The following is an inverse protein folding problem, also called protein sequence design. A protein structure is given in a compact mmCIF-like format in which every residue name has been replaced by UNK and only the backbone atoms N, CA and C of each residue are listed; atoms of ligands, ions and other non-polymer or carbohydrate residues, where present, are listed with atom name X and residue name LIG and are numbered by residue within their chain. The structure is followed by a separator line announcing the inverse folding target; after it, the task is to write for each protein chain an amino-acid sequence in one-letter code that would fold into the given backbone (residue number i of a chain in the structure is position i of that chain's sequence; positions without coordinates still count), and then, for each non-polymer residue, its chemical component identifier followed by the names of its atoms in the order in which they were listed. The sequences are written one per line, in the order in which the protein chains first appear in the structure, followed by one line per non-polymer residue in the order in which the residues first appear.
data_IF_232604601430
#
_entry.id   IF_232604601430
#
_cell.length_a   1.000
_cell.length_b   1.000
_cell.length_c   1.000
_cell.angle_alpha   90.00
_cell.angle_beta   90.00
_cell.angle_gamma   90.00
#
_symmetry.space_group_name_H-M   'P 1'
#
loop_
_entity.id
_entity.type
_entity.pdbx_description
1 polymer ?
#
# COMPACT_ATOMS: atom_id res chain seq x y z
N UNK A 1 8.63 3.03 23.91
CA UNK A 1 8.18 3.14 22.28
C UNK A 1 6.61 3.61 22.32
N UNK A 2 5.65 4.27 21.21
CA UNK A 2 4.62 4.18 21.60
C UNK A 2 3.88 3.35 20.59
N UNK A 3 2.72 2.58 20.83
CA UNK A 3 2.63 2.33 19.74
C UNK A 3 1.34 2.82 18.56
N UNK A 4 1.91 2.83 17.66
CA UNK A 4 0.64 3.56 16.23
C UNK A 4 -0.35 3.16 16.32
N UNK A 5 -0.90 1.88 16.80
CA UNK A 5 -2.26 1.35 17.19
C UNK A 5 -2.76 1.99 18.04
N UNK A 6 -2.62 2.87 19.06
CA UNK A 6 -3.44 3.67 19.97
C UNK A 6 -3.43 5.05 19.73
N UNK A 7 -2.52 5.64 18.38
CA UNK A 7 -3.02 7.03 18.10
C UNK A 7 -4.04 6.77 17.03
N UNK A 8 -4.06 5.42 16.78
CA UNK A 8 -5.10 5.20 15.20
C UNK A 8 -6.41 4.81 15.58
N UNK A 9 -5.96 4.37 16.63
CA UNK A 9 -7.32 3.95 17.41
C UNK A 9 -7.83 4.97 18.48
N UNK A 10 -7.39 5.92 18.81
CA UNK A 10 -8.00 7.17 19.64
C UNK A 10 -8.66 8.78 18.94
N UNK A 11 -7.80 8.39 17.55
CA UNK A 11 -8.65 9.18 15.97
C UNK A 11 -9.47 8.52 15.98
N UNK A 12 -9.55 6.94 15.24
CA UNK A 12 -10.43 6.89 14.42
C UNK A 12 -11.88 6.45 14.80
N UNK A 13 -11.74 6.26 16.40
CA UNK A 13 -13.38 5.44 17.35
C UNK A 13 -13.51 6.83 18.03
N UNK A 14 -12.41 8.13 18.08
CA UNK A 14 -13.06 9.19 18.51
C UNK A 14 -12.84 9.26 20.34
N UNK A 15 -11.86 8.25 20.88
CA UNK A 15 -11.34 8.25 22.04
C UNK A 15 -12.63 7.20 22.20
N UNK A 16 -13.31 7.12 21.66
CA UNK A 16 -14.49 5.09 22.17
C UNK A 16 -13.62 4.10 21.91
N UNK A 17 -14.33 3.50 22.89
CA UNK A 17 -13.72 1.66 22.85
C UNK A 17 -14.32 1.04 21.45
N UNK A 18 -13.73 0.67 20.44
CA UNK A 18 -13.66 -0.43 19.46
C UNK A 18 -15.17 -1.38 20.01
N UNK A 19 -16.39 -1.44 19.17
CA UNK A 19 -17.29 -2.31 19.45
C UNK A 19 -16.44 -3.63 18.72
N UNK A 20 -15.85 -3.79 18.06
CA UNK A 20 -15.38 -5.13 17.68
C UNK A 20 -14.14 -5.21 17.70
N UNK A 21 -13.08 -6.25 18.02
CA UNK A 21 -11.57 -6.35 18.05
C UNK A 21 -10.81 -6.57 16.79
N UNK A 22 -12.11 -7.40 15.70
CA UNK A 22 -11.74 -7.04 14.35
C UNK A 22 -11.71 -5.84 13.85
N UNK A 23 -12.06 -4.91 14.34
CA UNK A 23 -11.83 -3.16 13.91
C UNK A 23 -11.09 -2.77 14.70
N UNK A 24 -9.98 -3.40 15.15
CA UNK A 24 -8.92 -2.16 15.65
C UNK A 24 -7.70 -2.71 14.66
N UNK A 25 -6.94 -1.61 14.62
CA UNK A 25 -5.91 -2.04 13.73
C UNK A 25 -4.93 -2.41 14.37
N UNK A 26 -4.05 -3.45 12.74
CA UNK A 26 -3.00 -4.24 12.86
C UNK A 26 -3.68 -5.42 13.97
N UNK A 27 -4.59 -6.40 13.33
CA UNK A 27 -4.74 -7.32 13.88
C UNK A 27 -5.15 -7.35 15.38
N UNK A 28 -6.20 -6.50 15.64
CA UNK A 28 -7.31 -6.41 16.95
C UNK A 28 -5.77 -6.20 18.16
N UNK A 29 -4.47 -5.39 17.68
CA UNK A 29 -3.92 -5.33 18.51
C UNK A 29 -2.92 -6.25 19.27
N UNK A 30 -2.92 -7.08 18.25
CA UNK A 30 -2.46 -8.74 19.08
C UNK A 30 -1.10 -9.04 18.09
N UNK A 31 -1.19 -8.12 16.95
CA UNK A 31 0.03 -8.29 16.13
C UNK A 31 1.42 -8.92 16.91
N UNK A 32 2.13 -9.96 16.83
CA UNK A 32 3.38 -10.09 17.54
C UNK A 32 4.27 -9.50 17.64
N UNK A 33 4.52 -8.13 16.14
CA UNK A 33 5.23 -7.14 16.64
C UNK A 33 4.45 -6.07 16.17
N UNK A 34 4.16 -5.46 16.87
CA UNK A 34 3.07 -4.16 16.90
C UNK A 34 4.04 -3.21 16.23
N UNK A 35 3.54 -1.90 15.29
CA UNK A 35 4.13 -0.89 14.52
C UNK A 35 4.29 -0.13 15.96
N UNK A 36 5.37 0.47 15.84
CA UNK A 36 6.35 1.39 17.19
C UNK A 36 6.70 2.51 16.72
N UNK A 37 6.00 3.74 17.26
CA UNK A 37 6.96 4.89 17.01
C UNK A 37 8.27 4.59 17.55
N UNK A 38 8.88 5.82 16.95
CA UNK A 38 10.31 6.56 17.47
C UNK A 38 10.05 7.75 18.03
N UNK A 39 10.93 7.97 19.45
CA UNK A 39 10.62 9.15 20.21
C UNK A 39 11.74 9.90 19.90
N UNK A 40 12.46 9.43 19.14
CA UNK A 40 12.96 10.57 17.80
C UNK A 40 13.62 10.04 16.46
N UNK A 41 13.73 10.92 15.80
CA UNK A 41 14.19 10.91 14.28
C UNK A 41 12.50 10.38 13.53
N UNK A 42 12.40 11.17 12.19
CA UNK A 42 11.60 9.94 11.74
C UNK A 42 11.01 8.72 11.72
N UNK A 43 9.63 8.46 11.47
CA UNK A 43 9.37 7.45 11.91
C UNK A 43 7.98 7.52 10.28
N UNK A 44 8.36 6.31 9.39
CA UNK A 44 7.44 6.23 8.12
C UNK A 44 6.48 5.44 7.72
N UNK A 45 5.08 5.75 7.58
CA UNK A 45 4.19 4.74 7.16
C UNK A 45 3.82 5.15 5.93
N UNK A 46 3.62 3.43 5.14
CA UNK A 46 2.93 3.63 3.80
C UNK A 46 1.64 3.70 3.34
N UNK A 47 1.54 4.90 3.16
CA UNK A 47 0.26 4.69 2.84
C UNK A 47 0.22 4.34 1.02
N UNK A 48 -0.92 3.33 1.33
CA UNK A 48 -1.27 2.02 -0.32
C UNK A 48 -2.73 2.21 -0.95
N UNK A 49 -3.14 3.21 -1.37
CA UNK A 49 -4.36 3.80 -2.01
C UNK A 49 -4.35 2.68 -3.21
N UNK A 50 -5.32 2.59 -3.69
CA UNK A 50 -6.10 1.74 -4.78
C UNK A 50 -7.72 1.00 -5.08
N UNK A 51 -7.73 0.38 -6.27
CA UNK A 51 -9.32 0.55 -6.51
C UNK A 51 -9.26 -1.17 -5.61
N UNK A 52 -8.54 -1.88 -5.43
CA UNK A 52 -8.72 -3.39 -5.00
C UNK A 52 -9.57 -3.90 -5.39
N UNK A 53 -10.37 -3.52 -6.59
CA UNK A 53 -11.52 -3.98 -7.52
C UNK A 53 -11.12 -5.69 -8.17
N UNK A 54 -11.08 -6.85 -7.46
CA UNK A 54 -11.00 -6.87 -6.12
C UNK A 54 -9.29 -7.06 -6.16
N UNK A 55 -9.14 -7.52 -4.50
CA UNK A 55 -7.76 -7.56 -4.29
C UNK A 55 -6.97 -8.71 -4.49
N UNK A 56 -5.37 -8.67 -5.21
CA UNK A 56 -5.02 -9.98 -5.33
C UNK A 56 -3.38 -10.12 -5.33
N UNK A 57 -2.79 -10.94 -5.45
CA UNK A 57 -1.53 -11.32 -4.76
C UNK A 57 -0.31 -10.07 -4.99
N UNK A 58 -1.25 -9.44 -6.59
CA UNK A 58 0.34 -8.57 -6.97
C UNK A 58 0.67 -7.36 -5.64
N UNK A 59 -0.53 -6.80 -5.45
CA UNK A 59 -0.81 -5.61 -4.56
C UNK A 59 -0.32 -6.40 -3.42
N UNK A 60 -0.53 -7.51 -2.77
CA UNK A 60 0.58 -7.95 -1.60
C UNK A 60 1.56 -8.35 -1.86
N UNK A 61 2.49 -8.92 -2.99
CA UNK A 61 3.41 -8.72 -3.76
C UNK A 61 4.31 -6.97 -3.17
N UNK A 62 3.60 -6.36 -4.22
CA UNK A 62 4.15 -5.00 -4.29
C UNK A 62 4.20 -4.34 -2.20
N UNK A 63 3.33 -4.60 -1.61
CA UNK A 63 3.30 -4.29 -0.23
C UNK A 63 4.16 -4.62 0.48
N UNK A 64 4.63 -6.34 0.40
CA UNK A 64 5.37 -6.87 1.02
C UNK A 64 6.69 -6.68 0.76
N UNK A 65 7.28 -6.58 -0.79
CA UNK A 65 8.29 -6.31 -1.22
C UNK A 65 9.27 -5.19 -0.90
N UNK A 66 8.55 -4.13 -0.82
CA UNK A 66 8.63 -2.41 -0.34
C UNK A 66 8.80 -2.30 0.72
N UNK A 67 8.05 -3.06 1.37
CA UNK A 67 8.43 -3.11 3.21
C UNK A 67 9.44 -3.71 3.54
N UNK A 68 9.74 -4.63 3.11
CA UNK A 68 11.15 -5.53 3.33
C UNK A 68 12.40 -5.02 2.77
N UNK A 69 12.24 -4.33 1.49
CA UNK A 69 13.32 -4.17 0.51
C UNK A 69 13.31 -2.53 0.64
N UNK A 70 12.73 -1.81 0.77
CA UNK A 70 13.04 -0.47 0.51
C UNK A 70 14.23 0.66 1.52
N UNK A 71 14.91 -0.08 2.46
CA UNK A 71 16.21 0.24 3.04
C UNK A 71 15.54 0.47 4.49
N UNK A 72 16.58 0.29 5.71
CA UNK A 72 16.47 0.36 6.75
C UNK A 72 16.15 1.70 6.80
N UNK A 73 16.84 2.78 6.42
CA UNK A 73 17.21 3.92 6.47
C UNK A 73 15.72 4.49 6.63
N UNK A 74 14.84 4.25 5.81
CA UNK A 74 13.34 4.71 6.17
C UNK A 74 12.60 4.40 7.09
N UNK A 75 12.63 3.73 8.11
CA UNK A 75 12.18 3.35 9.73
C UNK A 75 11.24 3.38 9.13
N UNK A 76 10.15 2.22 7.71
CA UNK A 76 8.93 2.17 8.06
C UNK A 76 8.65 0.89 9.30
N UNK A 77 7.54 1.88 9.80
CA UNK A 77 6.81 0.63 10.65
C UNK A 77 5.82 0.34 10.48
N UNK A 78 4.75 0.69 9.90
CA UNK A 78 3.39 0.43 9.06
C UNK A 78 3.05 0.56 7.78
N UNK A 79 2.04 -0.02 7.27
CA UNK A 79 1.20 0.26 6.23
C UNK A 79 -0.51 0.45 6.77
N UNK A 80 -0.59 1.60 5.77
CA UNK A 80 -2.19 1.70 5.47
C UNK A 80 -2.88 1.68 4.12
N UNK A 81 -4.03 1.06 3.88
CA UNK A 81 -4.52 0.81 2.88
C UNK A 81 -5.29 1.28 2.69
N UNK A 82 -5.98 2.43 1.76
CA UNK A 82 -7.34 3.14 1.68
C UNK A 82 -7.78 2.81 0.32
N UNK A 83 -9.11 1.38 0.71
CA UNK A 83 -9.47 1.43 -0.60
C UNK A 83 -10.44 2.60 -1.28
N UNK A 84 -10.29 2.70 -2.76
CA UNK A 84 -10.83 4.10 -3.50
C UNK A 84 -12.17 4.09 -3.48
N UNK A 85 -12.96 4.77 -3.38
CA UNK A 85 -14.50 5.21 -3.44
C UNK A 85 -15.40 4.64 -4.42
N UNK A 86 -16.21 3.87 -4.45
CA UNK A 86 -17.05 2.98 -5.27
C UNK A 86 -17.72 4.23 -6.49
N UNK A 87 -18.06 5.61 -6.56
CA UNK A 87 -18.26 6.47 -7.13
C UNK A 87 -16.93 6.53 -8.66
N UNK A 88 -15.81 6.23 -7.62
CA UNK A 88 -14.57 6.57 -8.93
C UNK A 88 -14.69 5.47 -9.56
N UNK A 89 -14.79 4.47 -8.89
CA UNK A 89 -14.93 3.20 -9.85
C UNK A 89 -15.85 3.09 -10.85
N UNK A 90 -17.17 3.31 -10.46
CA UNK A 90 -18.05 3.68 -11.47
C UNK A 90 -17.55 4.36 -12.65
N UNK A 91 -17.01 5.30 -12.50
CA UNK A 91 -16.40 6.61 -13.21
C UNK A 91 -15.62 5.92 -14.23
N UNK A 92 -14.59 5.15 -13.47
CA UNK A 92 -13.44 4.46 -14.33
C UNK A 92 -13.86 3.70 -15.33
N UNK A 93 -15.09 2.46 -14.58
CA UNK A 93 -15.55 1.35 -15.89
C UNK A 93 -17.02 1.81 -16.40
N UNK A 94 -17.24 2.78 -16.17
CA UNK A 94 -18.22 3.38 -17.35
C UNK A 94 -18.94 2.94 -18.21
N UNK A 95 -17.82 2.46 -19.67
CA UNK A 95 -17.42 2.73 -20.71
C UNK A 95 -17.43 0.60 -20.25
N UNK A 96 -17.60 -0.41 -19.78
CA UNK A 96 -17.20 -1.44 -19.20
C UNK A 96 -18.44 -2.63 -18.98
N UNK A 97 -19.44 -2.64 -20.20
CA UNK A 97 -20.65 -2.93 -19.82
C UNK A 97 -20.35 -4.45 -19.33
N UNK A 98 -19.36 -5.25 -18.73
CA UNK A 98 -19.49 -5.98 -18.26
C UNK A 98 -18.48 -6.03 -16.49
N UNK A 99 -18.71 -4.74 -16.24
CA UNK A 99 -18.23 -4.02 -15.46
C UNK A 99 -18.44 -5.05 -13.61
N UNK A 100 -18.11 -5.50 -13.14
CA UNK A 100 -17.83 -6.14 -11.75
C UNK A 100 -17.26 -5.08 -10.55
N UNK A 101 -17.99 -4.58 -9.86
CA UNK A 101 -17.48 -3.48 -9.16
C UNK A 101 -18.25 -3.89 -7.76
N UNK A 102 -17.05 -4.52 -6.91
CA UNK A 102 -17.28 -4.75 -5.35
C UNK A 102 -17.57 -3.22 -4.36
N UNK A 103 -18.41 -3.52 -3.34
CA UNK A 103 -18.51 -2.58 -2.58
C UNK A 103 -16.84 -2.20 -1.75
N UNK A 104 -16.58 -1.17 -0.58
CA UNK A 104 -16.09 -1.14 -0.08
C UNK A 104 -15.99 -1.79 1.19
N UNK A 105 -17.21 -2.27 1.53
CA UNK A 105 -17.37 -3.11 2.28
C UNK A 105 -16.67 -4.63 2.03
N UNK A 106 -17.20 -5.05 1.03
CA UNK A 106 -16.25 -6.20 0.21
C UNK A 106 -15.00 -6.50 0.16
N UNK A 107 -14.86 -5.28 -0.20
CA UNK A 107 -12.84 -4.88 -0.77
C UNK A 107 -12.40 -4.63 0.67
N UNK A 108 -12.81 -4.00 1.48
CA UNK A 108 -12.30 -4.07 2.78
C UNK A 108 -12.07 -5.57 3.93
N UNK A 109 -12.93 -6.39 3.33
CA UNK A 109 -13.03 -7.57 4.09
C UNK A 109 -12.77 -8.86 3.30
N UNK A 110 -12.27 -8.45 2.15
CA UNK A 110 -10.88 -9.44 1.34
C UNK A 110 -9.46 -9.09 1.67
N UNK A 111 -9.27 -7.56 1.89
CA UNK A 111 -7.98 -7.07 2.59
C UNK A 111 -7.74 -7.71 3.78
N UNK A 112 -8.73 -7.45 4.85
CA UNK A 112 -8.72 -7.24 6.41
C UNK A 112 -7.94 -9.33 6.59
N UNK A 113 -8.13 -9.70 5.55
CA UNK A 113 -8.22 -11.42 6.27
C UNK A 113 -6.69 -11.79 5.26
N UNK A 114 -6.53 -11.17 4.77
CA UNK A 114 -5.43 -10.80 3.58
C UNK A 114 -3.84 -10.14 3.53
N UNK A 115 -4.14 -9.50 4.62
CA UNK A 115 -2.84 -8.43 4.61
C UNK A 115 -1.93 -8.99 6.14
N UNK A 116 -0.41 -8.31 6.17
CA UNK A 116 0.19 -8.97 6.90
C UNK A 116 -0.61 -8.00 8.46
N UNK A 117 0.38 -8.50 9.77
CA UNK A 117 0.13 -7.65 10.86
C UNK A 117 0.72 -6.52 10.80
N UNK A 118 1.74 -5.96 10.36
CA UNK A 118 1.87 -4.82 10.11
C UNK A 118 1.35 -3.37 8.94
N UNK A 119 0.36 -4.28 8.30
CA UNK A 119 -0.40 -3.20 7.75
C UNK A 119 -1.96 -3.31 8.27
N UNK A 120 -2.69 -2.23 7.74
CA UNK A 120 -4.28 -2.07 8.38
C UNK A 120 -5.29 -1.11 7.19
N UNK A 121 -6.21 -1.55 7.21
CA UNK A 121 -7.60 -1.21 5.96
C UNK A 121 -7.92 0.15 6.64
N UNK A 122 -7.91 1.35 6.16
CA UNK A 122 -8.70 2.12 6.55
C UNK A 122 -10.22 2.21 5.38
N UNK A 123 -11.34 1.87 6.54
CA UNK A 123 -12.44 1.30 5.52
C UNK A 123 -13.48 2.26 5.45
N UNK A 124 -13.24 3.68 5.56
CA UNK A 124 -13.95 4.77 5.34
C UNK A 124 -13.69 5.39 4.42
N UNK A 125 -14.38 6.10 3.84
CA UNK A 125 -14.54 7.41 2.74
C UNK A 125 -12.95 7.64 2.32
N UNK A 126 -12.32 7.76 1.30
CA UNK A 126 -11.53 9.34 0.54
C UNK A 126 -11.37 10.33 1.39
N UNK A 127 -12.43 10.68 1.67
CA UNK A 127 -12.78 12.18 2.65
C UNK A 127 -12.19 12.02 3.59
N UNK A 128 -12.81 10.95 4.22
CA UNK A 128 -12.89 10.62 5.80
C UNK A 128 -11.17 10.46 5.94
N UNK A 129 -10.57 10.03 4.92
CA UNK A 129 -9.14 9.47 5.44
C UNK A 129 -8.42 10.93 5.35
N UNK A 130 -9.03 12.13 4.75
CA UNK A 130 -7.98 13.73 4.84
C UNK A 130 -8.53 13.55 6.14
N UNK A 131 -9.18 13.45 6.63
CA UNK A 131 -10.14 14.25 7.75
C UNK A 131 -9.42 13.27 9.02
N UNK A 132 -9.25 11.83 8.75
CA UNK A 132 -8.33 11.18 9.90
C UNK A 132 -7.16 11.41 9.85
N UNK A 133 -6.41 11.52 8.74
CA UNK A 133 -4.82 11.70 8.57
C UNK A 133 -4.59 12.86 9.05
N UNK A 134 -5.74 13.82 9.00
CA UNK A 134 -5.02 15.35 9.67
C UNK A 134 -5.15 15.60 11.03
N UNK A 135 -5.92 14.90 11.77
CA UNK A 135 -6.22 14.65 13.18
C UNK A 135 -5.17 13.80 14.02
N UNK A 136 -4.61 12.45 12.86
CA UNK A 136 -3.39 11.64 13.52
C UNK A 136 -2.26 12.30 13.31
N UNK A 137 -1.91 13.11 12.42
CA UNK A 137 -0.64 14.10 12.43
C UNK A 137 -0.39 15.73 13.53
N UNK A 138 -1.93 15.97 13.56
CA UNK A 138 -1.98 16.73 14.75
C UNK A 138 -1.51 16.24 16.13
N UNK A 139 -2.29 14.71 16.27
CA UNK A 139 -1.80 14.19 17.59
C UNK A 139 -0.09 13.63 17.29
N UNK A 140 0.15 13.69 16.16
CA UNK A 140 1.86 13.08 16.35
C UNK A 140 2.61 14.73 16.76
N UNK A 141 2.30 15.61 16.15
CA UNK A 141 3.14 16.59 16.50
C UNK A 141 2.93 16.93 17.76
N UNK A 142 1.51 17.08 18.53
CA UNK A 142 1.71 17.61 19.64
C UNK A 142 2.12 16.95 20.54
N UNK A 143 2.96 15.91 20.75
CA UNK A 143 3.42 14.20 20.83
C UNK A 143 5.23 14.56 20.45
N UNK A 144 5.22 15.34 19.55
CA UNK A 144 6.81 15.31 19.31
C UNK A 144 7.37 14.56 18.80
N UNK A 145 6.53 13.59 17.45
CA UNK A 145 6.68 12.57 17.00
C UNK A 145 7.16 13.06 15.63
N UNK A 146 7.96 13.03 14.76
CA UNK A 146 8.25 13.21 13.03
C UNK A 146 7.89 11.62 12.72
N UNK A 147 6.50 11.42 12.31
CA UNK A 147 5.98 10.75 11.34
C UNK A 147 5.35 11.48 9.82
N UNK A 148 5.47 10.53 9.11
CA UNK A 148 5.22 11.33 7.36
C UNK A 148 5.15 9.98 6.68
N UNK A 149 3.84 9.74 6.06
CA UNK A 149 3.29 8.96 5.18
C UNK A 149 4.20 9.11 3.77
N UNK A 150 4.65 8.17 3.40
CA UNK A 150 5.21 8.08 1.84
C UNK A 150 4.42 6.89 0.85
N UNK A 151 3.91 7.52 0.07
CA UNK A 151 2.94 7.00 -0.95
C UNK A 151 3.55 5.64 -1.70
N UNK A 152 2.51 4.57 -1.76
CA UNK A 152 2.84 3.29 -2.12
C UNK A 152 2.13 3.53 -3.49
N UNK A 153 2.81 3.26 -5.03
CA UNK A 153 2.32 3.29 -6.34
C UNK A 153 2.35 1.77 -6.97
N UNK A 154 2.07 1.20 -7.61
CA UNK A 154 2.73 0.52 -9.02
C UNK A 154 2.90 1.04 -10.14
N UNK A 155 2.80 0.22 -11.12
CA UNK A 155 3.28 0.69 -12.45
C UNK A 155 2.23 1.82 -13.44
N UNK A 156 1.13 1.57 -12.99
CA UNK A 156 0.00 2.06 -13.52
C UNK A 156 0.26 3.68 -12.37
N UNK A 157 1.15 3.40 -11.47
CA UNK A 157 0.78 5.10 -10.77
C UNK A 157 2.20 6.02 -11.51
N UNK A 158 3.50 5.18 -11.51
CA UNK A 158 4.78 5.97 -12.20
C UNK A 158 4.91 5.24 -13.10
N UNK A 159 5.34 5.68 -14.63
CA UNK A 159 5.65 5.41 -15.79
C UNK A 159 6.47 6.00 -16.32
N UNK A 160 7.30 6.08 -17.64
CA UNK A 160 8.06 6.89 -18.40
C UNK A 160 7.32 8.01 -18.52
N UNK A 161 5.87 7.89 -18.79
CA UNK A 161 5.13 8.64 -19.35
C UNK A 161 4.56 9.92 -18.64
N UNK A 162 4.04 9.44 -17.76
CA UNK A 162 2.61 9.62 -16.83
C UNK A 162 3.35 9.47 -15.15
N UNK A 163 2.81 9.77 -14.33
CA UNK A 163 3.26 9.89 -12.77
C UNK A 163 2.49 10.76 -12.07
N UNK A 164 1.69 9.89 -11.11
CA UNK A 164 0.63 10.32 -10.14
C UNK A 164 1.63 10.84 -8.98
N UNK A 165 1.19 12.37 -8.64
CA UNK A 165 2.04 13.34 -8.23
C UNK A 165 1.58 12.97 -6.49
N UNK A 166 2.88 12.85 -5.67
CA UNK A 166 2.35 12.02 -4.08
C UNK A 166 1.39 13.24 -3.15
N UNK A 167 1.90 14.24 -3.42
CA UNK A 167 0.88 15.39 -2.98
C UNK A 167 -0.97 15.01 -3.30
N UNK A 168 -1.39 14.69 -4.22
CA UNK A 168 -2.53 14.18 -4.17
C UNK A 168 -3.29 13.44 -3.22
N UNK A 169 -1.99 12.69 -1.92
CA UNK A 169 -2.45 11.90 -1.25
C UNK A 169 -2.35 12.51 -0.18
N UNK A 170 -1.70 14.22 0.37
CA UNK A 170 -0.75 14.38 0.62
C UNK A 170 0.75 14.11 1.26
N UNK A 171 1.46 13.01 0.56
CA UNK A 171 2.26 12.66 0.54
C UNK A 171 3.59 13.35 0.32
N UNK A 172 4.84 13.40 0.55
CA UNK A 172 5.74 14.02 -0.22
C UNK A 172 6.76 13.02 -1.02
N UNK A 173 6.99 12.00 -0.17
CA UNK A 173 7.49 11.14 -0.94
C UNK A 173 7.25 9.55 -1.49
N UNK A 174 7.06 8.63 -2.08
CA UNK A 174 7.06 8.01 -2.71
C UNK A 174 7.89 6.12 -3.01
N UNK A 175 7.15 5.41 -2.92
CA UNK A 175 7.75 4.12 -3.10
C UNK A 175 7.33 3.42 -5.00
N UNK A 176 7.83 2.83 -5.43
CA UNK A 176 7.13 1.97 -6.35
C UNK A 176 8.67 0.83 -6.19
N UNK A 177 8.00 0.00 -7.38
CA UNK A 177 8.67 -1.37 -7.75
C UNK A 177 7.87 -2.26 -9.08
N UNK A 178 8.71 -3.06 -9.33
CA UNK A 178 8.49 -3.88 -10.57
C UNK A 178 8.21 -5.11 -9.93
N UNK A 179 8.38 -5.44 -8.44
CA UNK A 179 7.79 -6.66 -8.47
C UNK A 179 6.46 -7.48 -8.65
N UNK A 180 5.77 -6.77 -8.90
CA UNK A 180 4.62 -7.63 -9.35
C UNK A 180 3.90 -7.49 -10.58
N UNK A 181 4.70 -6.60 -11.45
CA UNK A 181 4.77 -6.38 -13.22
C UNK A 181 5.83 -5.49 -13.45
N UNK A 182 6.20 -5.38 -14.72
CA UNK A 182 6.96 -4.57 -15.16
C UNK A 182 7.07 -3.22 -15.32
N UNK A 183 7.69 -2.37 -15.13
CA UNK A 183 7.55 -0.71 -15.58
C UNK A 183 8.52 -0.73 -16.08
N UNK A 184 7.59 0.40 -17.42
CA UNK A 184 7.75 0.77 -18.59
C UNK A 184 9.58 1.62 -19.04
N UNK A 185 9.46 2.26 -17.32
CA UNK A 185 11.06 2.78 -17.15
C UNK A 185 12.06 2.05 -16.52
N UNK A 186 12.06 0.78 -16.87
CA UNK A 186 13.30 -0.02 -16.08
C UNK A 186 13.19 -0.93 -17.33
N UNK A 187 15.09 -0.89 -17.73
CA UNK A 187 15.60 -1.64 -18.66
C UNK A 187 16.55 -3.09 -17.72
N UNK A 188 17.02 -3.84 -18.62
CA UNK A 188 18.52 -4.29 -18.03
C UNK A 188 19.34 -3.92 -17.16
N UNK A 189 19.64 -2.67 -17.98
CA UNK A 189 20.51 -1.89 -17.53
C UNK A 189 20.65 -0.50 -17.33
N UNK A 190 19.43 0.15 -17.34
CA UNK A 190 19.34 1.25 -17.24
C UNK A 190 17.96 1.58 -15.99
N UNK A 191 17.41 3.08 -15.80
CA UNK A 191 16.09 3.38 -15.83
C UNK A 191 15.90 4.58 -16.12
N UNK A 192 14.37 4.63 -16.99
CA UNK A 192 14.48 6.43 -17.84
C UNK A 192 13.88 6.91 -16.96
N UNK A 193 13.77 8.23 -17.12
CA UNK A 193 13.76 8.94 -16.04
C UNK A 193 12.41 9.04 -16.13
N UNK A 194 11.78 9.29 -14.91
CA UNK A 194 10.57 9.28 -14.74
C UNK A 194 9.80 11.21 -14.82
N UNK A 195 8.82 11.52 -15.21
CA UNK A 195 7.93 12.91 -15.50
C UNK A 195 8.57 13.62 -14.19
N UNK A 196 8.76 14.97 -14.22
CA UNK A 196 8.86 15.84 -13.41
C UNK A 196 10.02 15.22 -12.30
N UNK A 197 11.20 14.60 -12.43
CA UNK A 197 11.85 14.11 -11.61
C UNK A 197 13.46 13.95 -12.23
N UNK A 198 14.40 14.36 -11.59
CA UNK A 198 15.76 14.22 -11.60
C UNK A 198 16.55 12.77 -12.53
N UNK A 199 17.37 12.52 -12.40
CA UNK A 199 18.19 11.55 -12.89
C UNK A 199 17.86 10.25 -11.57
N UNK A 200 17.92 8.71 -11.85
CA UNK A 200 18.17 8.25 -10.86
C UNK A 200 19.77 7.90 -10.09
N UNK A 201 19.27 8.05 -8.88
CA UNK A 201 20.78 8.37 -7.69
C UNK A 201 20.24 7.13 -7.05
N UNK A 202 21.65 6.75 -6.93
CA UNK A 202 21.59 5.87 -5.53
C UNK A 202 21.59 6.43 -4.39
N UNK A 203 20.71 6.24 -2.89
CA UNK A 203 20.32 6.68 -2.11
C UNK A 203 21.67 7.10 -0.61
N UNK A 204 21.72 8.18 -0.22
CA UNK A 204 22.45 8.41 0.53
C UNK A 204 22.92 7.94 1.64
N UNK A 205 23.66 7.00 2.12
CA UNK A 205 23.87 6.38 2.76
C UNK A 205 24.81 6.48 4.21
N UNK A 206 24.21 6.66 5.28
CA UNK A 206 25.18 7.34 6.58
C UNK A 206 25.49 5.52 7.47
N UNK A 207 26.17 4.66 6.93
CA UNK A 207 26.77 3.56 7.25
C UNK A 207 26.52 3.38 8.63
N UNK A 208 28.03 4.50 9.24
CA UNK A 208 27.88 4.62 10.75
C UNK A 208 26.46 4.42 11.77
N UNK A 209 25.57 5.40 11.57
CA UNK A 209 24.38 5.69 11.83
C UNK A 209 23.44 4.12 11.53
N UNK A 210 23.91 3.80 10.51
CA UNK A 210 22.49 2.31 10.41
C UNK A 210 23.34 1.72 11.04
N UNK A 211 24.23 1.14 11.08
CA UNK A 211 24.68 -0.07 11.69
C UNK A 211 24.88 0.16 13.43
N UNK A 212 25.03 1.44 13.85
CA UNK A 212 24.31 1.55 15.33
C UNK A 212 23.52 1.87 16.09
N UNK A 213 22.17 1.68 14.88
CA UNK A 213 20.81 0.97 15.08
C UNK A 213 20.59 -0.49 14.71
N UNK A 214 21.66 -1.12 13.90
CA UNK A 214 20.76 -2.68 14.02
C UNK A 214 21.54 -3.07 15.15
N UNK A 215 22.61 -2.91 15.50
CA UNK A 215 23.44 -2.74 16.75
C UNK A 215 22.56 -3.00 17.98
N UNK A 216 21.69 -1.77 18.09
CA UNK A 216 20.76 -1.26 18.77
C UNK A 216 19.32 -2.13 19.03
N UNK A 217 18.91 -2.66 17.78
CA UNK A 217 17.86 -3.68 17.58
C UNK A 217 18.11 -5.15 17.90
N UNK A 218 19.69 -5.37 17.99
CA UNK A 218 19.97 -6.62 18.03
C UNK A 218 21.02 -6.79 19.90
N UNK A 219 20.50 -5.97 20.43
CA UNK A 219 21.54 -5.72 21.86
C UNK A 219 21.08 -7.77 22.33
N UNK A 220 22.58 -8.11 22.13
CA UNK A 220 22.78 -9.47 23.23
C UNK A 220 22.77 -10.49 21.77
N UNK A 221 22.48 -10.24 20.75
CA UNK A 221 22.82 -11.00 19.44
C UNK A 221 24.41 -11.08 19.21
N UNK A 222 24.94 -12.43 18.69
CA UNK A 222 26.50 -12.58 18.56
C UNK A 222 26.67 -11.10 17.23
N UNK A 223 28.11 -11.14 17.37
CA UNK A 223 28.83 -9.75 16.94
C UNK A 223 28.43 -10.56 15.41
N UNK A 224 28.87 -11.52 14.91
CA UNK A 224 28.54 -12.25 13.53
C UNK A 224 26.96 -11.89 13.05
N UNK A 225 26.34 -12.29 13.81
CA UNK A 225 24.67 -12.09 13.20
C UNK A 225 24.35 -10.14 13.31
N UNK A 226 24.92 -9.70 13.87
CA UNK A 226 24.65 -8.01 13.89
C UNK A 226 25.81 -7.85 12.28
N UNK A 227 26.92 -7.85 12.26
CA UNK A 227 27.53 -8.11 11.21
C UNK A 227 26.98 -8.79 9.85
N UNK A 228 26.21 -9.58 9.86
CA UNK A 228 25.39 -10.07 8.81
C UNK A 228 24.44 -9.03 8.60
N UNK A 229 23.24 -8.95 9.39
CA UNK A 229 22.49 -7.67 9.03
C UNK A 229 22.96 -6.88 8.49
N UNK A 230 23.38 -5.90 9.25
CA UNK A 230 24.09 -4.39 8.65
C UNK A 230 24.58 -4.98 7.12
N UNK A 231 25.23 -5.80 7.00
CA UNK A 231 25.77 -6.40 5.18
C UNK A 231 24.78 -6.42 4.40
N UNK A 232 23.58 -7.19 5.29
CA UNK A 232 22.55 -7.51 4.14
C UNK A 232 21.43 -5.70 4.34
N UNK A 233 21.28 -5.16 5.00
CA UNK A 233 21.16 -3.75 5.05
C UNK A 233 21.61 -2.80 4.26
N UNK A 234 23.21 -2.90 4.01
CA UNK A 234 23.02 -2.47 2.85
C UNK A 234 23.27 -2.68 2.01
N UNK A 235 23.09 -3.74 1.46
CA UNK A 235 23.35 -4.13 0.31
C UNK A 235 21.51 -4.03 -0.40
N UNK A 236 20.52 -4.36 0.70
CA UNK A 236 19.04 -3.43 0.50
C UNK A 236 19.50 -2.44 -0.42
N UNK A 237 19.89 -1.40 0.66
CA UNK A 237 20.08 0.08 0.47
C UNK A 237 20.96 0.58 -1.13
N UNK A 238 21.69 -0.24 -1.37
CA UNK A 238 22.22 -0.38 -2.60
C UNK A 238 21.67 -0.48 -3.54
N UNK A 239 20.56 -1.49 -3.46
CA UNK A 239 19.96 -2.43 -4.63
C UNK A 239 19.00 -1.04 -4.86
N UNK A 240 18.42 -0.07 -4.41
CA UNK A 240 17.51 0.57 -4.40
C UNK A 240 17.65 1.77 -5.15
N UNK A 241 16.87 2.58 -6.02
CA UNK A 241 17.33 3.71 -6.59
C UNK A 241 16.37 5.18 -6.45
N UNK A 242 16.94 5.98 -5.89
CA UNK A 242 16.09 7.33 -6.03
C UNK A 242 15.94 8.16 -6.99
N UNK A 243 15.02 9.30 -7.52
CA UNK A 243 15.02 10.17 -8.51
C UNK A 243 14.20 11.68 -6.99
N UNK A 244 14.55 13.15 -7.76
CA UNK A 244 14.08 13.53 -6.53
C UNK A 244 13.23 14.59 -7.79
N UNK A 245 12.08 14.69 -7.12
CA UNK A 245 10.93 15.48 -8.04
C UNK A 245 11.50 17.02 -7.75
N UNK A 246 11.33 17.39 -9.19
CA UNK A 246 11.50 18.99 -9.69
C UNK A 246 10.49 19.82 -9.13
N UNK A 247 9.21 19.14 -8.62
CA UNK A 247 8.15 20.49 -8.40
C UNK A 247 8.09 20.15 -6.77
N UNK A 248 7.26 21.32 -6.38
CA UNK A 248 7.60 21.97 -5.07
C UNK A 248 6.39 21.18 -4.51
N UNK A 249 5.98 20.67 -3.38
CA UNK A 249 7.12 20.64 -2.54
C UNK A 249 8.42 19.23 -2.83
N UNK A 250 9.42 19.44 -2.71
CA UNK A 250 9.91 18.65 -3.36
C UNK A 250 10.30 17.16 -2.90
N UNK A 251 10.50 16.21 -3.07
CA UNK A 251 10.22 14.98 -2.47
C UNK A 251 11.36 13.83 -3.44
N UNK A 252 11.08 12.73 -2.89
CA UNK A 252 11.96 11.01 -3.59
C UNK A 252 11.27 11.04 -4.09
N UNK A 253 10.80 10.05 -4.90
CA UNK A 253 10.48 8.56 -6.10
C UNK A 253 11.40 7.19 -5.44
N UNK A 254 11.08 6.70 -4.93
CA UNK A 254 12.78 5.62 -4.33
C UNK A 254 11.68 4.42 -5.55
N UNK A 255 12.66 3.62 -5.85
CA UNK A 255 12.18 2.36 -6.84
C UNK A 255 13.05 1.16 -5.94
N UNK A 256 12.43 0.12 -6.07
CA UNK A 256 12.81 -1.12 -5.23
C UNK A 256 12.71 -2.04 -6.18
N UNK A 257 14.16 -2.24 -6.89
CA UNK A 257 13.59 -3.16 -8.27
C UNK A 257 13.38 -4.98 -7.45
N UNK A 258 13.04 -5.70 -8.29
CA UNK A 258 12.98 -6.94 -7.82
C UNK A 258 14.40 -7.47 -8.72
N UNK A 259 14.62 -8.43 -8.66
CA UNK A 259 15.62 -9.60 -9.49
C UNK A 259 14.59 -10.01 -10.97
N UNK A 260 15.55 -9.38 -11.93
CA UNK A 260 14.38 -9.40 -13.11
C UNK A 260 14.61 -10.97 -13.49
N UNK A 261 15.42 -11.95 -13.18
CA UNK A 261 15.02 -13.40 -12.71
C UNK A 261 14.00 -13.88 -12.46
N UNK A 262 13.62 -13.22 -11.50
CA UNK A 262 12.06 -13.48 -10.29
C UNK A 262 11.31 -12.79 -11.19
N UNK A 263 11.29 -11.93 -11.91
CA UNK A 263 9.95 -11.28 -12.15
C UNK A 263 9.07 -12.14 -13.04
N UNK A 264 7.67 -12.11 -12.43
CA UNK A 264 6.70 -12.72 -12.67
C UNK A 264 6.77 -12.91 -14.08
N UNK A 265 6.16 -14.03 -14.62
CA UNK A 265 6.04 -13.66 -16.69
C UNK A 265 4.38 -13.03 -16.43
N UNK A 266 3.75 -13.78 -15.74
CA UNK A 266 2.47 -13.09 -15.57
C UNK A 266 1.61 -12.74 -14.27
N UNK A 267 1.79 -11.23 -14.32
CA UNK A 267 1.58 -10.55 -13.27
C UNK A 267 -0.34 -10.91 -13.22
N UNK A 268 -0.54 -11.18 -11.78
CA UNK A 268 -2.27 -10.69 -11.29
C UNK A 268 -2.40 -9.73 -11.25
N UNK A 269 -3.59 -9.76 -12.32
CA UNK A 269 -4.25 -8.26 -12.66
C UNK A 269 -5.91 -7.96 -12.43
N UNK A 270 -6.55 -6.86 -11.92
CA UNK A 270 -7.76 -7.01 -11.47
C UNK A 270 -8.92 -7.08 -12.60
N UNK A 271 -8.35 -6.90 -13.54
CA UNK A 271 -8.84 -7.61 -14.89
C UNK A 271 -9.20 -8.56 -15.25
N UNK A 272 -7.78 -9.28 -15.58
CA UNK A 272 -7.78 -10.56 -15.38
C UNK A 272 -8.59 -11.81 -14.54
N UNK A 273 -8.81 -11.23 -13.25
CA UNK A 273 -9.58 -11.90 -12.16
C UNK A 273 -11.25 -11.55 -12.93
N UNK A 274 -11.64 -10.29 -12.59
CA UNK A 274 -12.86 -9.97 -13.85
C UNK A 274 -13.41 -10.80 -14.76
N UNK A 275 -12.42 -10.96 -15.46
CA UNK A 275 -12.51 -11.91 -16.39
C UNK A 275 -12.41 -13.44 -16.62
N UNK A 276 -12.09 -13.67 -15.43
CA UNK A 276 -12.36 -15.00 -14.85
C UNK A 276 -13.47 -15.04 -14.06
N UNK A 277 -14.30 -14.33 -13.51
CA UNK A 277 -15.57 -14.13 -12.44
C UNK A 277 -16.97 -14.06 -13.92
N UNK A 278 -16.66 -13.46 -15.01
CA UNK A 278 -17.46 -13.33 -15.94
C UNK A 278 -17.68 -14.52 -16.87
N UNK A 279 -16.75 -15.38 -16.89
CA UNK A 279 -16.26 -16.67 -18.12
C UNK A 279 -16.08 -17.60 -17.22
N UNK A 280 -15.93 -17.72 -15.78
CA UNK A 280 -15.79 -19.23 -15.50
C UNK A 280 -17.16 -19.97 -15.21
N UNK A 281 -17.39 -21.24 -15.37
CA UNK A 281 -18.82 -21.75 -14.84
C UNK A 281 -18.02 -21.33 -12.92
N UNK A 282 -19.47 -21.40 -12.21
CA UNK A 282 -19.47 -21.21 -10.77
C UNK A 282 -18.98 -22.32 -10.05
N UNK A 283 -18.92 -23.67 -10.36
CA UNK A 283 -18.31 -25.24 -9.97
C UNK A 283 -16.51 -24.72 -10.17
N UNK A 284 -15.92 -23.88 -10.68
CA UNK A 284 -14.77 -23.83 -11.42
C UNK A 284 -14.30 -22.44 -10.80
N UNK A 285 -14.94 -21.68 -10.40
CA UNK A 285 -14.35 -20.40 -10.56
C UNK A 285 -13.52 -20.20 -8.84
N UNK A 286 -13.84 -20.50 -8.38
CA UNK A 286 -12.50 -20.74 -7.08
C UNK A 286 -11.40 -21.40 -7.33
N UNK A 287 -11.44 -22.41 -8.08
CA UNK A 287 -10.32 -23.23 -8.67
C UNK A 287 -9.81 -21.98 -9.88
N UNK A 288 -10.30 -21.45 -10.25
CA UNK A 288 -9.68 -20.71 -11.52
C UNK A 288 -8.80 -19.35 -11.08
N UNK A 289 -9.81 -18.47 -9.54
CA UNK A 289 -9.37 -17.63 -9.08
C UNK A 289 -8.14 -17.67 -8.00
N UNK A 290 -7.69 -18.96 -7.44
CA UNK A 290 -6.53 -19.37 -6.66
C UNK A 290 -5.54 -19.14 -6.59
N UNK A 291 -5.01 -19.22 -8.31
CA UNK A 291 -3.57 -18.84 -8.52
C UNK A 291 -3.49 -17.15 -8.67
N UNK A 292 -4.35 -15.81 -8.55
CA UNK A 292 -4.94 -14.80 -8.75
C UNK A 292 -4.68 -14.06 -7.33
N UNK A 293 -5.42 -14.70 -6.47
CA UNK A 293 -6.28 -14.41 -5.06
C UNK A 293 -5.85 -14.50 -4.07
N UNK A 294 -5.54 -13.86 -2.75
CA UNK A 294 -5.34 -13.98 -1.61
C UNK A 294 -6.58 -15.31 -1.45
N UNK A 295 -7.48 -14.89 -1.23
CA UNK A 295 -8.67 -15.80 -0.52
C UNK A 295 -9.86 -15.74 -1.56
N UNK A 296 -9.39 -17.32 -2.45
CA UNK A 296 -10.19 -17.47 -4.12
C UNK A 296 -11.89 -18.04 -3.09
N UNK A 297 -11.96 -18.65 -2.33
CA UNK A 297 -13.66 -18.68 -1.43
C UNK A 297 -13.84 -17.70 -1.17
N UNK A 298 -13.67 -16.90 -0.38
CA UNK A 298 -14.40 -15.63 0.35
C UNK A 298 -14.68 -14.85 -1.30
N UNK A 299 -13.97 -14.72 -2.23
CA UNK A 299 -14.16 -13.43 -3.87
C UNK A 299 -15.43 -14.29 -4.24
N UNK A 300 -14.96 -15.87 -4.56
CA UNK A 300 -15.99 -16.83 -5.16
C UNK A 300 -17.38 -16.61 -4.21
N UNK A 301 -17.39 -16.88 -3.00
CA UNK A 301 -18.87 -16.57 -2.17
C UNK A 301 -19.54 -15.21 -2.57
N UNK A 302 -18.95 -13.74 -2.33
CA UNK A 302 -19.17 -12.69 -2.69
C UNK A 302 -19.92 -12.66 -4.00
N UNK A 303 -18.80 -13.00 -4.86
CA UNK A 303 -19.33 -13.09 -6.37
C UNK A 303 -20.47 -14.02 -6.37
N UNK A 304 -21.01 -15.04 -6.10
CA UNK A 304 -22.65 -15.73 -6.53
C UNK A 304 -23.03 -14.92 -5.82
N UNK A 305 -22.87 -14.62 -4.06
CA UNK A 305 -23.83 -13.42 -3.87
C UNK A 305 -24.49 -12.52 -4.49
N UNK A 306 -23.72 -11.98 -5.30
CA UNK A 306 -24.01 -10.54 -5.66
C UNK A 306 -24.34 -10.94 -7.43
N UNK A 307 -24.23 -11.80 -8.25
CA UNK A 307 -24.70 -12.21 -9.18
C UNK A 307 -26.44 -12.68 -9.16
N UNK A 308 -26.77 -13.49 -7.85
CA UNK A 308 -28.27 -13.61 -7.42
C UNK A 308 -28.96 -12.31 -7.10
N UNK A 309 -28.04 -11.25 -6.49
CA UNK A 309 -28.87 -9.79 -6.59
C UNK A 309 -29.02 -9.39 -7.74
N UNK A 310 -28.85 -9.97 -8.94
CA UNK A 310 -28.79 -9.49 -10.79
C UNK A 310 -28.21 -8.34 -10.70
N UNK A 311 -28.54 -7.02 -11.88
CA UNK A 311 -27.04 -6.43 -12.17
C UNK A 311 -27.15 -5.07 -11.07
N UNK A 312 -28.04 -4.89 -10.35
CA UNK A 312 -27.69 -4.02 -9.34
C UNK A 312 -26.37 -4.56 -8.50
N UNK A 313 -26.57 -5.70 -8.11
CA UNK A 313 -25.55 -6.33 -7.33
C UNK A 313 -24.51 -6.37 -8.15
N UNK A 314 -24.05 -5.99 -9.40
CA UNK A 314 -22.75 -5.77 -9.81
C UNK A 314 -22.21 -4.65 -9.65
N UNK A 315 -22.91 -3.58 -9.52
CA UNK A 315 -22.55 -2.73 -9.92
C UNK A 315 -22.34 -1.22 -7.87
N UNK A 316 -21.95 -2.50 -7.33
CA UNK A 316 -21.74 -2.39 -5.95
C UNK A 316 -22.59 -1.01 -5.03
N UNK A 317 -23.67 -1.47 -5.29
CA UNK A 317 -24.26 0.33 -4.23
C UNK A 317 -24.07 0.33 -2.83
N UNK A 318 -24.13 1.34 -2.54
CA UNK A 318 -23.77 2.23 -0.98
C UNK A 318 -24.33 3.36 -0.78
N UNK A 319 -24.67 3.54 0.49
CA UNK A 319 -24.97 4.93 0.13
C UNK A 319 -23.76 6.30 0.29
N UNK A 320 -24.22 6.76 -0.48
CA UNK A 320 -23.27 7.81 -1.09
C UNK A 320 -23.65 9.47 -0.13
N UNK A 321 -22.52 9.60 0.63
CA UNK A 321 -22.94 10.97 1.06
C UNK A 321 -23.01 11.96 0.09
N UNK A 322 -23.32 12.95 -0.08
CA UNK A 322 -23.21 13.99 -1.64
C UNK A 322 -21.47 14.65 -1.22
N UNK A 323 -20.45 14.15 -2.23
CA UNK A 323 -19.51 14.87 -2.79
C UNK A 323 -19.96 16.20 -3.56
N UNK A 324 -19.32 17.19 -3.27
CA UNK A 324 -18.74 18.19 -4.79
C UNK A 324 -17.42 18.01 -4.68
N UNK A 325 -16.87 17.61 -6.22
CA UNK A 325 -15.96 17.53 -7.09
C UNK A 325 -14.62 18.00 -6.78
N UNK A 326 -13.38 17.99 -6.50
CA UNK A 326 -12.60 18.72 -6.53
C UNK A 326 -12.28 18.91 -7.39
N UNK A 327 -12.18 19.51 -8.75
CA UNK A 327 -12.00 19.88 -9.73
C UNK A 327 -10.30 19.58 -9.75
N UNK A 328 -10.02 18.97 -10.51
CA UNK A 328 -8.46 17.66 -10.78
C UNK A 328 -8.25 18.83 -12.54
N UNK A 329 -7.41 20.39 -12.42
CA UNK A 329 -7.42 20.48 -13.75
C UNK A 329 -6.47 19.55 -14.66
N UNK A 330 -6.66 19.26 -15.48
CA UNK A 330 -5.74 18.40 -16.35
C UNK A 330 -4.71 18.81 -16.68
#
# INVERSE_FOLDING_TARGET
MKRLSDYIEAVYFDGKAPSDAQNRPFNGSKAARPPMLRPRGITRIILYPGSFNPPHKGHFHLLSHVFHNAGDDLHLAAAILVPTNVKRLRDKYAADENAFIFTRAERTALLRDSIPDWAWVFDQSEKAWLTFRSKLETKFKEEGLDVRFILLGGPDWFSAEEMVPPRVWGCVDALTSDVSRSVDFRTPTFLKKLPFCGDWEKPQLDIDRLERQIQAKMRGKPRTEIQDAVSLAVRKIQAVSVCRRQERPGGLIRFVPIDLAKQPTEAPSSTAIRDIINTSPDKDLEKNLGRLVLRPNMLATIVREKIKMGPDGRMGVEDEEPEPVPEVVW
#
